data_IF_798883839604
#
_entry.id   IF_798883839604
#
_cell.length_a   1.000
_cell.length_b   1.000
_cell.length_c   1.000
_cell.angle_alpha   90.00
_cell.angle_beta   90.00
_cell.angle_gamma   90.00
#
_symmetry.space_group_name_H-M   'P 1'
#
loop_
_entity.id
_entity.type
_entity.pdbx_description
1 polymer ?
#
# COMPACT_ATOMS: atom_id res chain seq x y z
N UNK A 1 7.47 -1.09 -15.86
CA UNK A 1 6.10 -0.51 -14.90
C UNK A 1 6.82 -0.68 -13.25
N UNK A 2 7.13 0.04 -13.05
CA UNK A 2 7.59 -0.19 -11.39
C UNK A 2 5.90 -0.30 -10.19
N UNK A 3 6.18 -1.35 -9.68
CA UNK A 3 5.14 -1.59 -8.75
C UNK A 3 5.01 -0.93 -7.66
N UNK A 4 6.84 -0.82 -7.13
CA UNK A 4 6.67 -0.13 -5.70
C UNK A 4 6.05 1.50 -6.00
N UNK A 5 6.74 2.12 -7.12
CA UNK A 5 6.45 3.37 -7.47
C UNK A 5 4.74 3.64 -6.97
N UNK A 6 4.25 2.70 -7.96
CA UNK A 6 2.28 2.99 -8.25
C UNK A 6 2.12 2.75 -6.77
N UNK A 7 2.31 1.46 -5.79
CA UNK A 7 2.03 1.65 -4.62
C UNK A 7 2.23 2.61 -3.47
N UNK A 8 3.16 3.33 -3.77
CA UNK A 8 3.89 4.72 -2.93
C UNK A 8 2.64 5.55 -3.43
N UNK A 9 2.81 6.07 -4.72
CA UNK A 9 2.04 6.77 -5.63
C UNK A 9 0.13 6.81 -4.49
N UNK A 10 -0.38 5.30 -4.83
CA UNK A 10 -1.39 5.19 -4.12
C UNK A 10 -1.69 5.39 -2.47
N UNK A 11 -0.40 5.02 -1.97
CA UNK A 11 -0.21 5.70 -0.69
C UNK A 11 -0.52 6.48 -0.30
N UNK A 12 0.32 7.41 -0.91
CA UNK A 12 0.56 8.92 -0.90
C UNK A 12 -0.74 9.60 -0.79
N UNK A 13 -1.95 9.11 -2.00
CA UNK A 13 -2.96 9.71 -2.31
C UNK A 13 -4.38 9.86 -0.83
N UNK A 14 -4.41 8.40 0.00
CA UNK A 14 -5.05 7.99 0.31
C UNK A 14 -5.43 7.50 1.43
N UNK A 15 -4.08 6.97 1.85
CA UNK A 15 -3.96 6.26 3.21
C UNK A 15 -4.51 4.73 3.21
N UNK A 16 -4.62 3.80 2.34
CA UNK A 16 -5.52 3.08 1.81
C UNK A 16 -5.09 1.31 3.04
N UNK A 17 -6.22 0.84 3.04
CA UNK A 17 -5.56 -0.68 3.80
C UNK A 17 -5.49 -1.48 2.41
N UNK A 18 -4.62 -2.80 2.69
CA UNK A 18 -4.08 -3.60 1.75
C UNK A 18 -5.07 -3.90 1.16
N UNK A 19 -6.20 -4.07 1.23
CA UNK A 19 -7.10 -4.44 -0.05
C UNK A 19 -7.76 -3.13 -0.84
N UNK A 20 -8.29 -2.38 -0.49
CA UNK A 20 -8.18 -0.97 -1.30
C UNK A 20 -6.92 -0.65 -2.06
N UNK A 21 -5.88 -1.06 -1.75
CA UNK A 21 -4.70 -0.73 -2.47
C UNK A 21 -4.33 -1.74 -3.63
N UNK A 22 -4.75 -3.14 -3.28
CA UNK A 22 -5.30 -3.91 -4.74
C UNK A 22 -5.99 -3.50 -5.19
N UNK A 23 -7.50 -2.87 -5.47
CA UNK A 23 -8.19 -2.79 -5.87
C UNK A 23 -8.51 -1.53 -6.72
N UNK A 24 -7.46 -0.54 -6.10
CA UNK A 24 -6.91 0.71 -6.67
C UNK A 24 -6.09 -0.02 -8.09
N UNK A 25 -4.74 -0.39 -7.84
CA UNK A 25 -4.02 -1.18 -8.94
C UNK A 25 -4.53 -1.61 -9.88
N UNK A 26 -5.65 -2.39 -9.38
CA UNK A 26 -6.42 -3.44 -10.70
C UNK A 26 -7.55 -2.11 -11.44
N UNK A 27 -7.94 -1.13 -10.64
CA UNK A 27 -8.64 -0.21 -11.25
C UNK A 27 -7.28 0.55 -12.71
N UNK A 28 -6.77 0.51 -12.23
CA UNK A 28 -5.63 1.50 -12.92
C UNK A 28 -5.48 0.30 -14.18
N UNK A 29 -5.49 -0.58 -14.01
CA UNK A 29 -5.64 -1.92 -15.40
C UNK A 29 -4.35 -2.92 -14.78
N UNK A 30 -3.69 -3.00 -13.72
CA UNK A 30 -2.82 -4.03 -13.63
C UNK A 30 -3.33 -4.99 -12.44
N UNK A 31 -3.65 -6.07 -13.08
CA UNK A 31 -3.91 -7.00 -12.13
C UNK A 31 -2.46 -7.78 -12.00
N UNK A 32 -2.52 -8.38 -10.62
CA UNK A 32 -1.64 -8.54 -9.80
C UNK A 32 -2.22 -9.82 -8.67
N UNK A 33 -1.09 -10.84 -8.64
CA UNK A 33 -1.15 -12.02 -7.54
C UNK A 33 -1.13 -11.35 -6.29
N UNK A 34 -1.68 -11.71 -5.34
CA UNK A 34 -1.92 -10.91 -4.06
C UNK A 34 -0.44 -10.98 -3.02
N UNK A 35 0.27 -12.08 -3.46
CA UNK A 35 1.40 -12.43 -3.04
C UNK A 35 2.47 -11.96 -3.57
N UNK A 36 2.13 -11.33 -5.00
CA UNK A 36 3.10 -10.08 -5.08
C UNK A 36 3.31 -9.04 -4.44
N UNK A 37 1.67 -8.50 -4.86
CA UNK A 37 1.76 -7.42 -3.70
C UNK A 37 2.11 -7.21 -2.37
N UNK A 38 2.02 -8.50 -2.15
CA UNK A 38 2.35 -8.47 0.12
C UNK A 38 3.66 -8.39 -0.16
N UNK A 39 4.30 -8.79 -1.03
CA UNK A 39 5.83 -9.16 -1.18
C UNK A 39 6.43 -7.85 -1.15
N UNK A 40 5.71 -6.92 -2.29
CA UNK A 40 6.21 -5.27 -2.48
C UNK A 40 5.70 -4.93 -1.13
N UNK A 41 4.47 -4.76 -0.48
CA UNK A 41 4.56 -3.99 0.40
C UNK A 41 5.22 -4.28 1.64
N UNK A 42 5.53 -5.33 1.91
CA UNK A 42 6.55 -5.72 3.20
C UNK A 42 7.96 -5.35 2.97
N UNK A 43 8.50 -5.29 1.70
CA UNK A 43 9.58 -4.80 1.02
C UNK A 43 10.05 -3.40 1.98
N UNK A 44 8.46 -2.73 1.47
CA UNK A 44 8.62 -0.97 1.53
C UNK A 44 8.50 -0.85 2.90
N UNK A 45 7.77 -1.71 3.42
CA UNK A 45 7.66 -1.51 5.26
C UNK A 45 9.13 -1.75 5.89
N UNK A 46 9.79 -2.84 5.38
CA UNK A 46 11.07 -3.53 6.25
C UNK A 46 12.03 -2.13 5.79
N UNK A 47 12.24 -1.37 4.85
CA UNK A 47 12.79 -0.55 4.11
C UNK A 47 12.37 0.70 4.76
N UNK A 48 11.50 1.08 5.73
CA UNK A 48 10.57 1.93 6.12
C UNK A 48 10.19 3.42 5.36
N UNK A 49 9.68 2.90 4.40
CA UNK A 49 8.99 3.58 3.20
C UNK A 49 7.59 3.65 3.88
N UNK A 50 7.02 2.39 3.53
CA UNK A 50 5.19 2.21 4.21
C UNK A 50 5.42 2.42 6.00
N UNK A 51 4.44 2.47 6.60
CA UNK A 51 4.31 2.64 7.95
C UNK A 51 2.95 1.76 7.93
N UNK A 52 2.71 1.28 9.14
CA UNK A 52 1.44 0.65 9.17
C UNK A 52 0.35 1.11 10.59
N UNK A 53 -0.33 2.08 10.45
CA UNK A 53 -1.47 2.60 11.10
C UNK A 53 -2.65 1.82 11.58
N UNK A 54 -2.97 1.62 12.65
CA UNK A 54 -3.95 0.67 13.26
C UNK A 54 -5.60 1.71 13.19
N UNK A 55 -6.45 1.69 12.23
CA UNK A 55 -7.77 2.11 12.45
C UNK A 55 -8.78 1.27 13.16
N UNK A 56 -9.00 2.21 14.27
CA UNK A 56 -10.14 1.54 15.57
C UNK A 56 -11.02 1.19 14.66
N UNK A 57 -11.59 2.48 13.42
CA UNK A 57 -12.92 2.44 12.89
C UNK A 57 -13.67 1.02 11.68
N UNK A 58 -12.53 1.08 11.19
CA UNK A 58 -12.10 -0.34 10.06
C UNK A 58 -11.85 -1.22 10.94
N UNK A 59 -11.04 -1.29 11.75
CA UNK A 59 -10.31 -2.75 12.67
C UNK A 59 -9.50 -3.19 12.15
N UNK A 60 -8.69 -2.04 10.93
CA UNK A 60 -7.46 -2.74 9.92
C UNK A 60 -6.54 -2.13 9.96
N UNK A 61 -5.05 -2.72 9.89
CA UNK A 61 -3.93 -1.53 9.24
C UNK A 61 -4.82 -0.96 8.21
N UNK A 62 -4.07 0.39 7.85
CA UNK A 62 -3.83 1.49 7.01
C UNK A 62 -2.37 1.68 6.45
N UNK A 63 -1.99 1.50 5.59
CA UNK A 63 -0.56 1.80 4.41
C UNK A 63 -0.53 3.46 4.75
N UNK A 64 0.53 3.88 5.39
CA UNK A 64 1.07 5.39 5.25
C UNK A 64 2.55 5.59 4.89
N UNK A 65 2.72 6.63 4.10
CA UNK A 65 4.05 6.80 4.33
C UNK A 65 5.26 6.95 5.30
N UNK A 66 6.03 6.60 5.99
CA UNK A 66 6.52 6.78 7.18
C UNK A 66 7.45 7.94 7.30
N UNK A 67 7.40 8.56 5.86
CA UNK A 67 8.64 10.00 6.21
C UNK A 67 7.24 10.84 5.57
N UNK A 68 6.17 11.41 6.54
CA UNK A 68 5.55 12.83 6.09
C UNK A 68 6.20 13.28 7.02
N UNK A 69 6.97 14.66 6.99
CA UNK A 69 7.52 16.14 7.49
C UNK A 69 6.12 16.56 7.50
#
# INVERSE_FOLDING_TARGET
MDLARMVIEVVRERKPTFDELRDEIERRGIFIDSRVLRSVVADLVRSRVLCKEWDPNAKRFRLLLCIEP
#
